data_IF_510441967711
#
_entry.id   IF_510441967711
#
_cell.length_a   1.000
_cell.length_b   1.000
_cell.length_c   1.000
_cell.angle_alpha   90.00
_cell.angle_beta   90.00
_cell.angle_gamma   90.00
#
_symmetry.space_group_name_H-M   'P 1'
#
loop_
_entity.id
_entity.type
_entity.pdbx_description
1 polymer ?
#
# COMPACT_ATOMS: atom_id res chain seq x y z
N UNK A 1 -17.03 29.76 -16.82
CA UNK A 1 -15.65 29.96 -17.62
C UNK A 1 -15.35 28.00 -17.12
N UNK A 2 -15.41 27.05 -17.72
CA UNK A 2 -14.90 26.18 -17.36
C UNK A 2 -13.73 25.77 -18.12
N UNK A 3 -12.24 25.98 -17.46
CA UNK A 3 -11.22 25.56 -18.12
C UNK A 3 -11.26 23.63 -18.85
N UNK A 4 -11.62 22.96 -19.03
CA UNK A 4 -11.43 21.78 -19.91
C UNK A 4 -10.28 22.09 -20.57
N UNK A 5 -9.05 21.57 -19.80
CA UNK A 5 -7.92 21.69 -20.28
C UNK A 5 -7.60 20.54 -20.80
N UNK A 6 -7.44 20.64 -22.10
CA UNK A 6 -6.61 19.30 -23.23
C UNK A 6 -6.80 18.02 -22.51
N UNK A 7 -7.74 17.42 -22.91
CA UNK A 7 -7.26 15.34 -22.25
C UNK A 7 -7.21 15.17 -23.81
N UNK A 8 -6.10 14.85 -24.12
CA UNK A 8 -5.64 14.17 -25.16
C UNK A 8 -6.36 13.04 -25.73
N UNK A 9 -7.54 13.33 -26.65
CA UNK A 9 -7.90 11.70 -26.56
C UNK A 9 -7.00 10.38 -26.97
N UNK A 10 -6.47 9.77 -25.70
CA UNK A 10 -6.13 8.26 -26.20
C UNK A 10 -6.64 7.53 -26.81
N UNK A 11 -5.67 7.14 -28.13
CA UNK A 11 -6.19 6.45 -29.29
C UNK A 11 -6.43 5.20 -28.45
N UNK A 12 -7.27 3.89 -28.48
CA UNK A 12 -7.13 2.76 -28.24
C UNK A 12 -6.24 1.79 -28.86
N UNK A 13 -5.11 1.08 -27.82
CA UNK A 13 -4.16 0.09 -28.32
C UNK A 13 -5.03 -0.58 -29.18
N UNK A 14 -3.76 -1.45 -30.79
CA UNK A 14 -4.32 -2.09 -31.49
C UNK A 14 -4.94 -3.32 -30.92
N UNK A 15 -4.00 -4.02 -30.06
CA UNK A 15 -4.42 -5.07 -29.36
C UNK A 15 -5.19 -5.51 -28.12
N UNK A 16 -6.43 -5.74 -28.05
CA UNK A 16 -7.58 -5.56 -26.64
C UNK A 16 -8.26 -6.68 -26.47
N UNK A 17 -7.24 -7.29 -25.22
CA UNK A 17 -7.82 -8.60 -24.74
C UNK A 17 -8.79 -7.86 -23.94
N UNK A 18 -10.37 -8.88 -24.06
CA UNK A 18 -11.50 -8.94 -23.37
C UNK A 18 -10.79 -9.14 -21.41
N UNK A 19 -11.58 -8.37 -21.00
CA UNK A 19 -11.39 -8.37 -19.46
C UNK A 19 -11.86 -9.52 -19.11
N UNK A 20 -11.53 -10.59 -18.35
CA UNK A 20 -11.96 -11.79 -17.50
C UNK A 20 -12.45 -11.59 -16.20
N UNK A 21 -13.59 -11.70 -16.28
CA UNK A 21 -14.33 -11.30 -14.94
C UNK A 21 -13.87 -11.87 -13.54
N UNK A 22 -13.54 -10.81 -12.51
CA UNK A 22 -12.92 -11.33 -11.61
C UNK A 22 -11.32 -10.87 -11.62
N UNK A 23 -11.17 -10.75 -12.53
CA UNK A 23 -9.50 -10.49 -12.97
C UNK A 23 -8.53 -9.35 -11.92
N UNK A 24 -7.87 -9.42 -11.05
CA UNK A 24 -7.34 -8.23 -10.73
C UNK A 24 -6.92 -7.29 -11.60
N UNK A 25 -6.81 -6.04 -11.52
CA UNK A 25 -6.78 -5.16 -12.68
C UNK A 25 -5.30 -4.82 -13.45
N UNK A 26 -4.47 -4.75 -12.27
CA UNK A 26 -2.49 -5.19 -12.56
C UNK A 26 -2.38 -6.17 -13.29
N UNK A 27 -3.14 -7.46 -13.33
CA UNK A 27 -2.97 -8.74 -14.20
C UNK A 27 -3.57 -8.44 -15.68
N UNK A 28 -4.62 -7.37 -15.46
CA UNK A 28 -5.11 -6.91 -17.01
C UNK A 28 -4.44 -6.24 -17.48
N UNK A 29 -4.16 -5.19 -16.76
CA UNK A 29 -2.93 -4.25 -18.06
C UNK A 29 -1.96 -4.90 -17.87
N UNK A 30 -1.37 -5.73 -17.52
CA UNK A 30 0.23 -6.86 -17.81
C UNK A 30 -0.30 -7.16 -19.23
N UNK A 31 -1.80 -7.87 -19.05
CA UNK A 31 -2.18 -8.67 -20.58
C UNK A 31 -1.82 -7.45 -21.42
N UNK A 32 -2.57 -6.79 -21.35
CA UNK A 32 -2.82 -5.65 -22.09
C UNK A 32 -1.07 -5.36 -23.00
N UNK A 33 -0.31 -5.38 -22.00
CA UNK A 33 0.91 -4.43 -21.92
C UNK A 33 1.47 -5.43 -23.15
N UNK A 34 1.88 -6.94 -22.80
CA UNK A 34 2.18 -7.72 -23.62
C UNK A 34 1.40 -7.67 -24.68
N UNK A 35 0.26 -7.80 -24.54
CA UNK A 35 -0.16 -8.43 -25.73
C UNK A 35 -0.36 -6.88 -26.88
N UNK A 36 0.63 -6.04 -26.40
CA UNK A 36 0.67 -4.66 -27.42
C UNK A 36 2.24 -4.50 -27.60
N UNK A 37 3.10 -5.53 -27.27
CA UNK A 37 4.52 -5.96 -27.01
C UNK A 37 5.05 -4.33 -26.35
N UNK A 38 4.56 -4.32 -25.41
CA UNK A 38 4.83 -2.81 -23.87
C UNK A 38 5.25 -3.42 -22.89
N UNK A 39 6.40 -2.97 -22.45
CA UNK A 39 6.53 -3.63 -20.80
C UNK A 39 5.28 -2.69 -20.00
N UNK A 40 5.03 -3.90 -19.39
CA UNK A 40 4.01 -3.60 -18.10
C UNK A 40 4.51 -2.75 -16.82
N UNK A 41 5.49 -2.46 -16.59
CA UNK A 41 5.80 -1.05 -16.05
C UNK A 41 5.59 0.37 -16.66
N UNK A 42 6.05 0.49 -18.32
CA UNK A 42 5.76 1.87 -19.25
C UNK A 42 4.33 1.54 -19.19
N UNK A 43 3.21 0.48 -19.37
CA UNK A 43 2.03 1.01 -19.67
C UNK A 43 1.14 1.51 -18.08
N UNK A 44 1.56 0.98 -17.62
CA UNK A 44 1.08 1.40 -15.77
C UNK A 44 1.60 2.31 -15.26
N UNK A 45 2.60 2.66 -15.75
CA UNK A 45 2.97 4.23 -15.50
C UNK A 45 2.23 5.10 -16.21
N UNK A 46 2.21 5.25 -17.48
CA UNK A 46 1.23 6.10 -18.68
C UNK A 46 0.15 6.06 -18.38
N UNK A 47 -0.75 4.99 -17.45
CA UNK A 47 -2.32 4.53 -17.32
C UNK A 47 -2.87 5.69 -15.79
N UNK A 48 -1.28 5.85 -14.98
CA UNK A 48 -1.39 6.64 -14.01
C UNK A 48 -1.21 8.16 -14.00
N UNK A 49 -0.60 8.20 -14.97
CA UNK A 49 0.06 9.43 -16.00
C UNK A 49 0.85 10.96 -14.99
N UNK A 50 0.36 12.30 -15.76
CA UNK A 50 1.59 12.87 -14.79
C UNK A 50 0.56 13.98 -14.04
N UNK A 51 1.14 14.07 -12.68
CA UNK A 51 2.46 14.17 -12.38
C UNK A 51 2.93 12.69 -11.69
N UNK A 52 1.73 12.00 -11.77
CA UNK A 52 1.93 10.69 -10.30
C UNK A 52 2.13 9.06 -11.19
N UNK A 53 3.31 9.04 -12.29
CA UNK A 53 3.48 7.72 -13.11
C UNK A 53 3.41 6.70 -12.02
N UNK A 54 4.08 6.30 -10.57
CA UNK A 54 3.93 5.78 -9.55
C UNK A 54 2.88 5.39 -9.27
N UNK A 55 1.97 6.36 -9.10
CA UNK A 55 0.33 6.01 -8.42
C UNK A 55 -0.47 5.20 -8.71
N UNK A 56 -1.52 5.72 -8.40
CA UNK A 56 -3.15 4.66 -8.68
C UNK A 56 -3.10 5.13 -10.11
N UNK A 57 -3.83 3.94 -10.69
CA UNK A 57 -4.38 3.65 -12.39
C UNK A 57 -5.52 4.51 -12.39
N UNK A 58 -5.45 5.56 -13.49
CA UNK A 58 -6.44 6.02 -13.71
C UNK A 58 -7.52 5.75 -14.71
N UNK A 59 -8.92 5.01 -14.06
CA UNK A 59 -10.14 4.24 -14.92
C UNK A 59 -10.03 4.85 -16.19
N UNK A 60 -10.25 6.27 -16.25
CA UNK A 60 -10.67 6.59 -17.71
C UNK A 60 -9.59 6.70 -18.97
N UNK A 61 -7.88 6.34 -18.35
CA UNK A 61 -7.44 5.94 -19.05
C UNK A 61 -6.72 4.87 -19.72
N UNK A 62 -7.48 3.63 -18.58
CA UNK A 62 -7.52 2.13 -19.11
C UNK A 62 -8.64 2.06 -19.93
N UNK A 63 -10.01 2.99 -19.81
CA UNK A 63 -11.08 2.97 -20.41
C UNK A 63 -10.55 3.16 -22.14
N UNK A 64 -10.05 4.41 -22.19
CA UNK A 64 -9.81 4.73 -23.58
C UNK A 64 -9.04 4.23 -24.05
N UNK A 65 -8.01 3.07 -23.73
CA UNK A 65 -6.68 2.55 -24.08
C UNK A 65 -7.21 0.67 -24.45
N UNK A 66 -8.16 0.62 -23.63
CA UNK A 66 -9.12 -0.84 -23.67
C UNK A 66 -9.87 -0.44 -24.69
N UNK A 67 -10.53 0.73 -25.01
CA UNK A 67 -11.46 0.26 -25.77
C UNK A 67 -12.89 0.29 -25.28
N UNK A 68 -12.65 0.47 -23.83
CA UNK A 68 -13.99 0.01 -22.94
C UNK A 68 -14.33 0.84 -22.20
N UNK A 69 -15.81 0.50 -21.62
CA UNK A 69 -16.42 2.01 -20.73
C UNK A 69 -15.40 1.85 -19.61
N UNK A 70 -15.72 2.88 -18.58
CA UNK A 70 -15.50 2.75 -17.31
C UNK A 70 -16.02 1.76 -16.26
N UNK A 71 -17.47 2.16 -16.71
CA UNK A 71 -18.40 1.06 -15.69
C UNK A 71 -17.96 -0.74 -16.01
N UNK A 72 -18.13 -0.92 -17.13
CA UNK A 72 -17.46 -2.05 -17.88
C UNK A 72 -16.32 -2.90 -16.71
N UNK A 73 -14.74 -1.44 -17.02
CA UNK A 73 -13.44 -1.96 -16.36
C UNK A 73 -13.94 -2.64 -14.78
N UNK A 74 -14.68 -1.48 -14.22
CA UNK A 74 -15.05 -1.19 -12.55
C UNK A 74 -15.57 -2.69 -12.33
N UNK A 75 -16.84 -3.13 -13.14
CA UNK A 75 -17.52 -4.40 -12.91
C UNK A 75 -16.88 -5.17 -12.52
N UNK A 76 -15.77 -5.64 -14.02
CA UNK A 76 -15.11 -7.02 -14.22
C UNK A 76 -14.13 -6.80 -13.44
N UNK A 77 -12.89 -5.72 -13.52
CA UNK A 77 -11.76 -5.75 -12.75
C UNK A 77 -11.82 -5.47 -11.02
N UNK A 78 -11.14 -6.27 -10.82
CA UNK A 78 -11.09 -6.46 -9.16
C UNK A 78 -9.57 -5.07 -9.11
N UNK A 79 -10.28 -4.33 -8.20
CA UNK A 79 -8.93 -3.39 -7.49
C UNK A 79 -9.17 -2.00 -8.58
N UNK A 80 -9.25 -2.00 -9.56
CA UNK A 80 -9.11 -0.75 -10.75
C UNK A 80 -9.85 -0.06 -10.30
N UNK A 81 -10.54 -0.26 -8.59
CA UNK A 81 -11.43 1.10 -7.95
C UNK A 81 -12.08 2.11 -8.03
N UNK A 82 -13.02 1.90 -7.20
CA UNK A 82 -14.34 3.01 -7.00
C UNK A 82 -13.82 4.28 -6.29
N UNK A 83 -12.93 4.69 -7.23
CA UNK A 83 -12.80 6.00 -6.78
C UNK A 83 -13.33 7.17 -7.54
N UNK A 84 -14.83 7.27 -7.48
CA UNK A 84 -15.34 8.25 -7.34
C UNK A 84 -16.15 7.92 -5.76
N UNK A 85 -15.66 9.05 -4.76
CA UNK A 85 -16.81 9.35 -3.84
C UNK A 85 -17.73 9.83 -4.14
N UNK A 86 -19.01 9.81 -4.74
CA UNK A 86 -19.99 10.60 -5.40
C UNK A 86 -20.20 12.26 -4.38
N UNK A 87 -19.95 13.34 -5.02
CA UNK A 87 -19.51 13.92 -4.38
C UNK A 87 -20.41 14.77 -3.16
N UNK A 88 -21.77 13.53 -3.45
CA UNK A 88 -22.48 13.76 -2.25
C UNK A 88 -22.45 13.35 -0.88
N UNK A 89 -21.38 12.38 -0.91
CA UNK A 89 -21.25 11.32 0.83
C UNK A 89 -19.71 12.21 0.92
N UNK A 90 -19.25 13.53 0.23
CA UNK A 90 -18.18 14.86 1.18
C UNK A 90 -19.02 15.69 2.19
N UNK A 91 -19.84 15.38 1.87
CA UNK A 91 -20.91 16.32 2.56
C UNK A 91 -21.48 15.56 4.04
N UNK A 92 -21.24 14.31 4.47
CA UNK A 92 -21.29 13.51 5.67
C UNK A 92 -20.10 14.05 6.52
N UNK A 93 -21.15 14.61 8.00
CA UNK A 93 -19.62 14.71 9.17
C UNK A 93 -19.63 13.52 9.40
N UNK A 94 -17.61 13.67 9.66
CA UNK A 94 -17.24 12.70 10.13
C UNK A 94 -17.55 11.73 11.60
N UNK A 95 -18.32 10.81 11.30
CA UNK A 95 -18.55 10.05 12.60
C UNK A 95 -17.76 10.40 13.89
N UNK A 96 -17.59 10.87 14.68
CA UNK A 96 -16.58 10.93 15.77
C UNK A 96 -15.78 9.59 15.85
N UNK A 97 -14.44 9.44 15.66
CA UNK A 97 -13.90 8.14 15.60
C UNK A 97 -14.14 7.64 17.56
N UNK A 98 -14.50 6.91 17.31
CA UNK A 98 -14.39 5.64 18.43
C UNK A 98 -13.14 5.37 18.72
N UNK A 99 -12.57 6.14 19.63
CA UNK A 99 -11.10 6.08 20.23
C UNK A 99 -10.81 4.28 20.77
N UNK A 100 -10.15 4.06 19.58
CA UNK A 100 -9.37 2.55 19.69
C UNK A 100 -8.48 2.52 20.25
N UNK A 101 -8.30 1.81 21.50
CA UNK A 101 -6.68 1.66 22.54
C UNK A 101 -5.93 1.02 21.80
N UNK A 102 -4.97 1.87 21.64
CA UNK A 102 -3.76 1.38 21.18
C UNK A 102 -2.66 0.37 21.55
N UNK A 103 -1.96 -0.52 20.63
CA UNK A 103 -1.03 -1.34 21.40
C UNK A 103 -0.56 -0.74 22.52
N UNK A 104 0.46 0.28 22.20
CA UNK A 104 0.76 1.58 22.66
C UNK A 104 0.30 1.99 24.43
N UNK A 105 -1.04 2.07 24.52
CA UNK A 105 -1.86 2.42 25.11
C UNK A 105 -1.86 1.59 26.39
N UNK A 106 -1.71 0.54 26.27
CA UNK A 106 -2.14 -1.21 27.12
C UNK A 106 -1.02 -1.10 28.19
N UNK A 107 0.04 -1.20 28.19
CA UNK A 107 0.86 -1.13 29.66
C UNK A 107 0.46 0.01 30.65
N UNK A 108 -0.12 1.36 29.97
CA UNK A 108 -0.55 2.29 30.61
C UNK A 108 -1.76 1.62 31.58
N UNK A 109 -3.56 1.28 30.58
CA UNK A 109 -4.17 0.15 30.62
C UNK A 109 -4.00 -0.80 32.04
N UNK A 110 -2.88 -1.47 31.97
CA UNK A 110 -2.50 -2.23 32.62
C UNK A 110 -2.39 -2.09 34.26
N UNK A 111 -1.49 -1.09 34.10
CA UNK A 111 -0.87 -0.58 35.48
C UNK A 111 -2.07 0.08 36.03
N UNK A 112 -3.37 0.56 35.66
CA UNK A 112 -4.35 1.60 36.20
C UNK A 112 -5.39 0.14 36.44
N UNK A 113 -5.36 -0.61 35.92
CA UNK A 113 -5.93 -1.96 36.57
C UNK A 113 -5.68 -2.57 37.48
N UNK A 114 -4.07 -2.40 37.98
CA UNK A 114 -3.29 -3.09 39.08
C UNK A 114 -3.53 -1.98 40.56
N UNK A 115 -3.47 -0.90 39.69
CA UNK A 115 -3.75 0.29 40.97
C UNK A 115 -4.97 0.20 41.16
N UNK A 116 -6.21 0.47 40.87
CA UNK A 116 -7.51 0.34 41.08
C UNK A 116 -8.07 -1.02 41.79
N UNK A 117 -7.38 -2.44 41.86
CA UNK A 117 -7.54 -3.62 42.25
C UNK A 117 -6.88 -3.26 43.43
N UNK A 118 -5.83 -2.76 43.69
CA UNK A 118 -4.42 -2.51 45.03
C UNK A 118 -5.33 -1.91 45.32
N UNK A 119 -6.53 -0.94 45.37
CA UNK A 119 -7.37 -0.28 46.19
C UNK A 119 -8.71 -0.79 46.46
N UNK A 120 -8.91 -1.90 46.05
CA UNK A 120 -9.71 -2.94 46.60
C UNK A 120 -10.86 -2.90 45.72
N UNK A 121 -10.76 -2.41 44.24
CA UNK A 121 -12.16 -2.59 43.89
C UNK A 121 -12.68 -3.76 43.39
N UNK A 122 -13.59 -4.30 43.19
CA UNK A 122 -14.31 -5.39 42.56
C UNK A 122 -13.77 -5.89 41.28
N UNK A 123 -13.07 -6.65 40.59
CA UNK A 123 -13.20 -7.10 39.40
C UNK A 123 -14.38 -6.69 38.01
N UNK A 124 -15.67 -6.16 38.61
CA UNK A 124 -16.71 -5.83 38.33
C UNK A 124 -16.97 -4.72 37.77
N UNK A 125 -16.06 -3.74 39.15
CA UNK A 125 -15.99 -1.88 38.58
C UNK A 125 -15.55 -1.95 37.81
N UNK A 126 -14.14 -2.39 38.27
CA UNK A 126 -13.30 -2.54 37.23
C UNK A 126 -13.51 -2.35 35.42
N UNK A 127 -13.75 -3.56 35.61
CA UNK A 127 -14.12 -3.94 33.78
C UNK A 127 -15.45 -2.92 33.33
N UNK A 128 -16.40 -2.17 34.53
CA UNK A 128 -17.44 -0.97 33.73
C UNK A 128 -16.62 0.45 33.68
N UNK A 129 -15.64 0.59 34.60
CA UNK A 129 -15.29 1.88 34.15
C UNK A 129 -13.93 1.97 33.72
N UNK A 130 -13.25 0.50 32.69
CA UNK A 130 -12.00 0.67 31.99
C UNK A 130 -13.29 0.28 30.48
N UNK A 131 -14.36 -0.18 30.91
CA UNK A 131 -15.06 -1.29 29.67
C UNK A 131 -14.07 -1.90 28.71
N UNK A 132 -13.28 -2.82 29.72
CA UNK A 132 -12.69 -3.70 29.24
C UNK A 132 -13.28 -5.23 29.78
N UNK A 133 -12.49 -6.40 28.78
CA UNK A 133 -13.97 -8.12 29.72
C UNK A 133 -12.86 -8.19 30.85
N UNK A 134 -13.49 -8.83 31.93
CA UNK A 134 -13.10 -9.40 32.92
C UNK A 134 -11.55 -10.46 32.50
N UNK A 135 -11.92 -10.91 31.63
CA UNK A 135 -10.24 -11.59 31.20
C UNK A 135 -9.13 -10.70 30.94
N UNK A 136 -9.13 -9.94 30.14
CA UNK A 136 -8.20 -8.66 30.18
C UNK A 136 -7.88 -8.11 31.79
N UNK A 137 -8.95 -7.92 32.80
CA UNK A 137 -8.63 -7.61 34.07
C UNK A 137 -7.51 -8.88 34.61
N UNK A 138 -7.79 -10.47 35.22
CA UNK A 138 -7.75 -11.09 35.17
C UNK A 138 -5.66 -11.03 34.64
N UNK A 139 -5.47 -11.22 32.92
CA UNK A 139 -4.74 -10.92 32.72
C UNK A 139 -3.76 -9.47 33.17
N UNK A 140 -4.20 -8.51 33.76
CA UNK A 140 -3.23 -7.80 33.75
C UNK A 140 -3.02 -7.90 35.29
N UNK A 141 -3.68 -8.32 36.13
CA UNK A 141 -2.91 -8.79 37.73
C UNK A 141 -2.53 -10.35 37.56
N UNK A 142 -2.52 -11.08 36.23
CA UNK A 142 -1.34 -11.83 36.04
C UNK A 142 0.02 -11.45 36.07
N UNK A 143 -0.09 -10.60 34.86
CA UNK A 143 1.06 -10.14 33.85
C UNK A 143 1.16 -9.38 33.74
N UNK A 144 1.98 -8.23 34.24
CA UNK A 144 2.11 -6.52 34.39
C UNK A 144 2.22 -6.32 32.96
N UNK A 145 2.78 -7.18 32.11
CA UNK A 145 3.20 -6.91 30.39
C UNK A 145 2.15 -7.39 30.00
N UNK A 146 1.60 -6.56 29.11
CA UNK A 146 0.59 -7.05 28.01
C UNK A 146 1.13 -7.87 26.54
N UNK A 147 0.32 -9.04 27.15
CA UNK A 147 1.12 -9.95 25.72
C UNK A 147 1.25 -9.06 24.50
N UNK A 148 2.29 -9.37 23.82
CA UNK A 148 2.64 -8.98 22.08
C UNK A 148 1.02 -9.44 21.61
N UNK A 149 0.58 -8.54 20.63
CA UNK A 149 -0.59 -9.24 19.86
C UNK A 149 0.22 -10.31 18.78
N UNK A 150 -0.38 -11.01 19.01
CA UNK A 150 -0.67 -12.51 17.56
C UNK A 150 -0.13 -11.74 16.35
N UNK A 151 0.55 -11.73 15.96
CA UNK A 151 1.15 -11.18 14.47
C UNK A 151 0.52 -12.63 13.34
N UNK A 152 -0.54 -12.00 12.38
CA UNK A 152 -0.75 -12.25 11.60
C UNK A 152 0.49 -13.46 10.81
N UNK A 153 0.42 -14.94 11.01
CA UNK A 153 1.32 -15.52 10.03
C UNK A 153 0.84 -15.54 8.87
N UNK A 154 0.96 -15.04 7.82
CA UNK A 154 0.99 -15.29 6.50
C UNK A 154 2.02 -14.57 5.59
N UNK A 155 2.95 -15.11 4.75
CA UNK A 155 3.52 -14.61 3.95
C UNK A 155 2.91 -13.66 3.19
N UNK A 156 3.76 -12.28 2.95
CA UNK A 156 3.41 -11.68 2.17
C UNK A 156 3.72 -11.79 0.62
N UNK A 157 3.53 -11.04 -0.08
CA UNK A 157 3.81 -10.91 -1.82
C UNK A 157 5.16 -10.68 -1.85
N UNK A 158 5.26 -9.93 -0.80
CA UNK A 158 6.73 -9.17 -0.96
C UNK A 158 7.92 -10.32 -0.22
N UNK A 159 7.32 -10.84 0.89
CA UNK A 159 8.46 -11.68 1.57
C UNK A 159 8.43 -12.66 -0.01
N UNK A 160 7.86 -13.65 -1.02
CA UNK A 160 8.41 -14.42 -1.89
C UNK A 160 9.19 -13.66 -2.63
N UNK A 161 9.13 -12.45 -2.82
CA UNK A 161 10.16 -11.89 -3.63
C UNK A 161 11.20 -11.26 -2.72
N UNK A 162 11.57 -11.39 -1.73
CA UNK A 162 12.53 -11.62 -0.88
C UNK A 162 13.87 -11.40 -1.13
N UNK A 163 13.92 -13.00 -1.46
CA UNK A 163 15.50 -13.41 -2.43
C UNK A 163 15.61 -12.74 -3.41
N UNK A 164 14.61 -12.58 -4.56
CA UNK A 164 14.62 -11.91 -6.01
C UNK A 164 15.30 -10.35 -5.35
N UNK A 165 14.76 -9.65 -4.26
CA UNK A 165 15.18 -8.06 -4.27
C UNK A 165 16.58 -8.34 -3.49
N UNK A 166 16.83 -9.04 -3.08
CA UNK A 166 17.88 -9.67 -2.33
C UNK A 166 19.14 -9.72 -3.42
N UNK A 167 18.94 -10.55 -4.64
CA UNK A 167 19.81 -10.47 -5.21
C UNK A 167 19.99 -9.61 -6.30
N UNK A 168 19.23 -9.09 -6.72
CA UNK A 168 19.38 -7.29 -7.55
C UNK A 168 19.97 -6.24 -6.60
N UNK A 169 20.06 -6.31 -5.22
CA UNK A 169 20.93 -5.27 -4.33
C UNK A 169 22.07 -6.09 -4.34
N UNK A 170 22.38 -7.05 -4.19
CA UNK A 170 23.94 -7.60 -4.39
C UNK A 170 24.51 -7.73 -5.24
N UNK A 171 23.80 -7.46 -6.43
CA UNK A 171 25.22 -7.37 -8.12
C UNK A 171 24.68 -6.05 -8.01
N UNK A 172 23.75 -4.95 -8.28
CA UNK A 172 23.62 -3.92 -8.09
C UNK A 172 23.62 -2.76 -7.24
N UNK A 173 24.04 -2.48 -6.24
CA UNK A 173 23.67 -1.85 -4.92
C UNK A 173 22.87 -0.63 -5.43
N UNK A 174 23.39 -0.16 -6.60
CA UNK A 174 22.93 1.30 -6.84
C UNK A 174 21.59 1.57 -7.48
N UNK A 175 21.20 0.08 -7.68
CA UNK A 175 19.94 0.21 -8.27
C UNK A 175 18.77 0.97 -7.28
N UNK A 176 17.76 2.25 -8.12
CA UNK A 176 16.90 2.91 -7.63
C UNK A 176 16.02 1.81 -6.84
N UNK A 177 14.92 2.26 -6.44
CA UNK A 177 13.47 1.61 -5.80
C UNK A 177 13.02 1.61 -6.77
N UNK A 178 12.84 2.34 -7.40
CA UNK A 178 12.32 2.70 -8.82
C UNK A 178 12.44 1.56 -9.89
N UNK A 179 13.62 1.42 -9.96
CA UNK A 179 14.27 0.73 -11.20
C UNK A 179 13.72 -1.13 -10.77
N UNK A 180 14.05 -1.30 -9.80
CA UNK A 180 13.52 -2.42 -8.81
C UNK A 180 12.33 -2.88 -8.74
N UNK A 181 11.56 -2.11 -8.78
CA UNK A 181 9.77 -1.83 -8.95
C UNK A 181 9.63 -2.37 -10.12
N UNK A 182 10.27 -1.45 -11.20
CA UNK A 182 9.73 -1.52 -12.88
C UNK A 182 10.65 -3.15 -13.33
N UNK A 183 11.33 -3.54 -12.58
CA UNK A 183 11.97 -4.96 -13.12
C UNK A 183 11.43 -5.58 -12.08
N UNK A 184 10.92 -5.46 -11.49
CA UNK A 184 9.44 -6.81 -10.03
C UNK A 184 8.36 -6.62 -11.20
N UNK A 185 8.29 -5.78 -11.60
CA UNK A 185 6.49 -5.82 -12.73
C UNK A 185 7.13 -6.21 -14.27
N UNK A 186 8.20 -5.94 -14.62
CA UNK A 186 8.34 -6.86 -16.06
C UNK A 186 8.84 -7.85 -15.80
N UNK A 187 9.52 -8.26 -15.29
CA UNK A 187 10.19 -9.79 -15.09
C UNK A 187 9.50 -10.95 -14.12
N UNK A 188 8.93 -10.16 -12.92
CA UNK A 188 8.68 -11.11 -11.82
C UNK A 188 7.55 -11.07 -11.75
N UNK A 189 6.61 -10.48 -12.43
CA UNK A 189 4.96 -10.53 -12.87
C UNK A 189 4.29 -10.37 -11.13
N UNK A 190 5.19 -9.45 -10.73
CA UNK A 190 4.62 -8.92 -9.41
C UNK A 190 3.28 -7.67 -9.67
N UNK A 191 2.27 -8.01 -8.33
CA UNK A 191 1.27 -7.15 -8.53
C UNK A 191 1.37 -6.16 -7.01
N UNK A 192 2.62 -5.24 -6.93
CA UNK A 192 3.05 -4.88 -6.13
C UNK A 192 3.05 -3.11 -6.26
N UNK A 193 2.43 -2.87 -5.02
CA UNK A 193 2.81 -0.69 -5.63
C UNK A 193 4.49 -0.55 -4.87
N UNK A 194 4.69 0.63 -6.04
CA UNK A 194 5.75 1.24 -5.57
C UNK A 194 6.20 1.67 -4.12
N UNK A 195 5.52 2.34 -3.04
CA UNK A 195 5.17 2.22 -1.44
C UNK A 195 5.66 1.42 -0.93
N UNK A 196 4.97 -0.04 -1.48
CA UNK A 196 5.32 -1.22 -0.90
C UNK A 196 6.52 -1.66 -0.41
N UNK A 197 6.85 -1.62 -2.05
CA UNK A 197 8.59 -1.92 -2.36
C UNK A 197 9.28 -0.80 -1.74
N UNK A 198 8.96 0.45 -1.66
CA UNK A 198 9.74 1.55 -1.62
C UNK A 198 10.20 0.81 0.37
N UNK A 199 9.41 0.98 1.30
CA UNK A 199 9.67 0.71 2.18
C UNK A 199 10.16 -0.85 3.05
N UNK A 200 9.81 -1.58 1.79
CA UNK A 200 10.52 -2.91 1.94
C UNK A 200 12.02 -2.89 1.85
N UNK A 201 12.85 -2.14 1.01
CA UNK A 201 13.94 -2.39 0.44
C UNK A 201 14.23 -0.86 1.38
N UNK A 202 13.91 0.14 1.76
CA UNK A 202 14.29 0.98 2.72
C UNK A 202 14.39 -0.26 4.21
N UNK A 203 13.74 -0.67 4.68
CA UNK A 203 14.00 -1.73 5.47
C UNK A 203 15.08 -2.75 5.37
N UNK A 204 15.14 -3.25 4.11
CA UNK A 204 16.73 -3.75 3.96
C UNK A 204 17.69 -3.11 3.81
N UNK A 205 17.92 -1.89 3.45
CA UNK A 205 19.18 -1.42 3.36
C UNK A 205 19.13 -1.11 4.91
N UNK A 206 18.30 -0.24 5.80
CA UNK A 206 18.40 -0.10 7.00
C UNK A 206 19.08 -1.57 8.28
N UNK A 207 18.48 -2.48 7.60
CA UNK A 207 19.43 -3.90 8.18
C UNK A 207 20.51 -4.18 7.87
N UNK A 208 21.18 -3.82 6.66
CA UNK A 208 22.25 -4.36 6.10
C UNK A 208 23.09 -2.78 5.88
N UNK A 209 23.30 -2.53 6.77
CA UNK A 209 23.97 -1.04 6.83
C UNK A 209 25.71 -1.00 6.07
N UNK A 210 26.59 -1.96 5.32
CA UNK A 210 27.71 -2.40 4.50
C UNK A 210 27.16 -1.88 2.83
N UNK A 211 25.37 -1.56 2.39
CA UNK A 211 25.22 -2.08 1.37
C UNK A 211 24.52 -0.42 0.93
N UNK A 212 25.03 0.66 1.94
CA UNK A 212 24.60 2.07 1.43
C UNK A 212 25.25 2.70 0.30
N UNK A 213 24.44 2.91 -0.55
CA UNK A 213 25.47 3.54 -1.67
C UNK A 213 25.81 5.02 -1.61
N UNK A 214 27.17 5.56 -1.81
CA UNK A 214 27.49 6.55 -1.53
C UNK A 214 27.01 7.81 -1.90
N UNK A 215 26.29 8.75 -1.22
CA UNK A 215 25.22 9.87 -1.39
C UNK A 215 25.97 10.63 -2.54
N UNK A 216 25.72 10.48 -3.88
CA UNK A 216 26.18 11.12 -4.73
C UNK A 216 26.10 12.63 -4.55
N UNK A 217 27.53 13.12 -4.23
CA UNK A 217 27.68 14.98 -3.93
C UNK A 217 27.70 15.50 -5.24
N UNK A 218 26.33 16.32 -5.10
CA UNK A 218 26.09 17.46 -6.54
C UNK A 218 27.22 17.96 -6.88
N UNK A 219 27.68 17.79 -7.89
CA UNK A 219 28.68 18.63 -8.25
C UNK A 219 28.09 20.14 -8.56
N UNK A 220 27.61 21.05 -7.78
CA UNK A 220 27.83 22.01 -7.90
C UNK A 220 28.90 23.09 -8.79
N UNK A 221 28.93 22.82 -10.08
CA UNK A 221 29.91 23.96 -10.36
C UNK A 221 29.18 24.93 -10.64
N UNK A 222 29.58 26.00 -9.39
CA UNK A 222 29.43 27.18 -9.48
C UNK A 222 31.07 28.02 -10.64
N UNK A 223 30.49 28.64 -11.55
CA UNK A 223 31.81 29.24 -12.50
C UNK A 223 31.52 31.06 -12.19
N UNK A 224 31.79 31.46 -12.26
CA UNK A 224 32.27 32.78 -12.59
C UNK A 224 33.30 33.21 -12.37
#
# INVERSE_FOLDING_TARGET
MNSRGAAGQLCPLPIRPRPAAGEPSETYIRRLALANHLRPSYLRGYLAGPPRYLGAIRPGRLAALSGRTIAVLERTLTGLARHTRPAAQAQQPARPRRRRVRAADKPALFAAIRRDAQDGDPIRTIAARYRVHRRMIRQALADPTPPPRKQPQRASALDRLRGTITIMLTTEPDLTVRQIWERLLDDHDAAISYDRVHQFVVRLRSANPGCTPARRRRRTGKTN
#
